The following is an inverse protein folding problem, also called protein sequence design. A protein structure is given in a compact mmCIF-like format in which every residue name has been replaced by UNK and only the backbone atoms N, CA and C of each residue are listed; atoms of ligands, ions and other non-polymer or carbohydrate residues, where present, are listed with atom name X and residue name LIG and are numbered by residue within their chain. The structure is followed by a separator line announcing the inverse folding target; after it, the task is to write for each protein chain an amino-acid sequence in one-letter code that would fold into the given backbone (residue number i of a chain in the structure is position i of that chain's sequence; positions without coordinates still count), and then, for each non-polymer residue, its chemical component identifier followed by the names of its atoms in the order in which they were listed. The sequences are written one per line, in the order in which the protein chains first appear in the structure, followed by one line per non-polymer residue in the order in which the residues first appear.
data_IF_315817816923
#
_entry.id   IF_315817816923
#
_cell.length_a   1.000
_cell.length_b   1.000
_cell.length_c   1.000
_cell.angle_alpha   90.00
_cell.angle_beta   90.00
_cell.angle_gamma   90.00
#
_symmetry.space_group_name_H-M   'P 1'
#
loop_
_entity.id
_entity.type
_entity.pdbx_description
1 polymer ?
#
# COMPACT_ATOMS: atom_id res chain seq x y z
N UNK A 1 32.55 -60.19 26.42
CA UNK A 1 32.26 -60.78 25.03
C UNK A 1 30.67 -60.43 25.15
N UNK A 2 29.86 -59.83 24.02
CA UNK A 2 28.50 -59.75 23.47
C UNK A 2 27.33 -59.12 24.82
N UNK A 3 27.54 -58.04 24.37
CA UNK A 3 26.32 -57.12 23.69
C UNK A 3 24.53 -57.68 24.49
N UNK A 4 23.48 -57.15 24.58
CA UNK A 4 22.93 -55.86 23.29
C UNK A 4 21.80 -55.02 24.12
N UNK A 5 22.22 -53.88 23.59
CA UNK A 5 21.24 -52.49 23.12
C UNK A 5 19.83 -52.89 23.14
N UNK A 6 18.99 -52.24 24.28
CA UNK A 6 17.76 -52.16 24.13
C UNK A 6 17.18 -50.82 23.64
N UNK A 7 17.71 -50.15 22.61
CA UNK A 7 17.23 -48.98 22.36
C UNK A 7 16.00 -48.66 21.91
N UNK A 8 15.34 -48.14 23.20
CA UNK A 8 13.77 -47.59 23.02
C UNK A 8 13.87 -46.94 21.76
N UNK A 9 12.87 -47.23 20.70
CA UNK A 9 12.38 -46.33 19.26
C UNK A 9 11.18 -45.76 19.50
N UNK A 10 11.66 -44.35 20.28
CA UNK A 10 10.43 -43.46 19.96
C UNK A 10 10.21 -42.70 18.66
N UNK A 11 9.31 -43.62 17.88
CA UNK A 11 8.82 -43.34 16.67
C UNK A 11 8.25 -41.98 16.84
N UNK A 12 8.70 -40.84 16.36
CA UNK A 12 8.01 -39.47 16.40
C UNK A 12 6.36 -39.87 14.98
N UNK A 13 5.46 -39.98 15.43
CA UNK A 13 4.60 -39.80 14.21
C UNK A 13 4.82 -38.07 14.44
N UNK A 14 5.67 -38.01 12.83
CA UNK A 14 5.45 -36.32 12.12
C UNK A 14 4.56 -36.85 11.36
N UNK A 15 2.74 -36.84 12.28
CA UNK A 15 1.92 -36.16 11.34
C UNK A 15 2.38 -34.92 10.49
N UNK A 16 2.71 -34.79 9.19
CA UNK A 16 2.63 -33.60 9.07
C UNK A 16 0.67 -32.78 8.54
N UNK A 17 0.58 -31.74 9.84
CA UNK A 17 0.30 -30.95 10.23
C UNK A 17 -0.30 -30.41 8.92
N UNK A 18 -0.44 -30.31 7.60
CA UNK A 18 -0.86 -29.47 6.45
C UNK A 18 -2.03 -28.86 7.53
N UNK A 19 -1.59 -27.55 7.61
CA UNK A 19 -2.46 -26.99 8.39
C UNK A 19 -3.64 -26.25 7.39
N UNK A 20 -5.27 -26.65 8.08
CA UNK A 20 -6.27 -26.39 6.95
C UNK A 20 -6.16 -24.84 7.07
N UNK A 21 -6.83 -24.70 5.26
CA UNK A 21 -7.16 -23.64 4.59
C UNK A 21 -8.09 -23.28 5.62
N UNK A 22 -8.60 -21.62 5.73
CA UNK A 22 -9.59 -21.26 6.51
C UNK A 22 -10.58 -21.30 5.63
N UNK A 23 -11.61 -21.01 7.06
CA UNK A 23 -12.94 -21.36 6.21
C UNK A 23 -13.62 -19.70 6.07
N UNK A 24 -14.56 -19.89 5.00
CA UNK A 24 -15.04 -18.81 4.45
C UNK A 24 -15.70 -17.75 5.83
N UNK A 25 -16.14 -17.94 7.02
CA UNK A 25 -16.57 -17.69 7.87
C UNK A 25 -15.61 -17.26 8.90
N UNK A 26 -14.44 -17.66 8.64
CA UNK A 26 -13.52 -17.04 9.44
C UNK A 26 -12.74 -15.66 9.17
N UNK A 27 -12.89 -15.74 7.46
CA UNK A 27 -12.36 -14.79 7.06
C UNK A 27 -13.43 -13.49 6.66
N UNK A 28 -14.60 -13.79 7.00
CA UNK A 28 -15.55 -12.61 6.94
C UNK A 28 -15.38 -12.13 8.47
N UNK A 29 -15.15 -13.11 9.11
CA UNK A 29 -15.02 -12.29 10.96
C UNK A 29 -13.48 -11.51 10.37
N UNK A 30 -12.58 -11.93 10.15
CA UNK A 30 -11.20 -11.11 9.44
C UNK A 30 -11.75 -10.16 9.11
N UNK A 31 -12.16 -9.76 7.96
CA UNK A 31 -12.53 -8.64 7.29
C UNK A 31 -13.32 -7.43 7.95
N UNK A 32 -14.45 -8.13 8.50
CA UNK A 32 -15.04 -7.00 9.38
C UNK A 32 -14.02 -6.16 10.42
N UNK A 33 -13.21 -7.03 11.18
CA UNK A 33 -12.43 -6.65 12.19
C UNK A 33 -11.19 -5.31 11.81
N UNK A 34 -10.98 -5.51 10.27
CA UNK A 34 -9.78 -5.08 9.60
C UNK A 34 -10.78 -3.68 9.17
N UNK A 35 -12.30 -3.80 9.22
CA UNK A 35 -12.69 -2.98 8.37
C UNK A 35 -12.67 -2.58 6.76
N UNK A 36 -12.63 -4.26 6.39
CA UNK A 36 -12.66 -3.93 4.53
C UNK A 36 -13.44 -3.27 4.26
N UNK A 37 -14.55 -3.32 4.52
CA UNK A 37 -15.68 -1.84 3.72
C UNK A 37 -15.09 -0.81 3.72
N UNK A 38 -14.45 0.01 4.85
CA UNK A 38 -13.92 1.56 5.44
C UNK A 38 -12.66 1.51 4.02
N UNK A 39 -11.80 0.88 3.77
CA UNK A 39 -11.03 0.68 2.61
C UNK A 39 -11.68 0.48 1.44
N UNK A 40 -12.67 -0.10 1.05
CA UNK A 40 -13.54 0.37 -0.72
C UNK A 40 -14.06 1.81 -0.06
N UNK A 41 -14.37 2.36 0.68
CA UNK A 41 -14.92 3.45 0.52
C UNK A 41 -13.87 4.54 0.43
N UNK A 42 -12.47 4.12 0.68
CA UNK A 42 -11.72 5.15 0.39
C UNK A 42 -11.04 5.11 -1.28
N UNK A 43 -11.50 3.80 -2.11
CA UNK A 43 -10.60 3.51 -2.95
C UNK A 43 -12.07 4.29 -4.25
N UNK A 44 -13.16 3.89 -4.18
CA UNK A 44 -13.77 5.09 -5.09
C UNK A 44 -13.73 6.27 -5.08
N UNK A 45 -13.73 7.34 -4.34
CA UNK A 45 -13.03 8.80 -4.64
C UNK A 45 -12.30 8.68 -4.91
N UNK A 46 -10.65 8.22 -5.22
CA UNK A 46 -9.45 7.88 -5.46
C UNK A 46 -9.42 7.65 -7.07
N UNK A 47 -10.43 6.35 -7.78
CA UNK A 47 -10.79 6.33 -8.67
C UNK A 47 -11.40 7.60 -9.47
N UNK A 48 -12.28 8.36 -8.94
CA UNK A 48 -13.14 9.39 -9.55
C UNK A 48 -11.78 10.60 -9.38
N UNK A 49 -11.45 11.29 -8.91
CA UNK A 49 -10.11 11.79 -8.90
C UNK A 49 -8.96 11.49 -9.74
N UNK A 50 -8.74 10.49 -9.76
CA UNK A 50 -7.80 9.88 -11.06
C UNK A 50 -8.32 10.43 -12.72
N UNK A 51 -9.59 9.66 -12.52
CA UNK A 51 -10.43 10.21 -13.81
C UNK A 51 -10.67 11.31 -14.27
N UNK A 52 -11.13 12.56 -13.00
CA UNK A 52 -10.88 13.96 -13.51
C UNK A 52 -9.31 14.39 -13.46
N UNK A 53 -8.32 13.87 -13.17
CA UNK A 53 -7.39 14.35 -13.31
C UNK A 53 -6.66 13.65 -15.08
N UNK A 54 -7.41 12.83 -15.22
CA UNK A 54 -6.74 12.74 -16.97
C UNK A 54 -7.70 13.03 -17.79
N UNK A 55 -8.69 13.69 -17.23
CA UNK A 55 -9.31 14.70 -18.24
C UNK A 55 -9.02 16.01 -18.36
N UNK A 56 -8.39 16.38 -17.56
CA UNK A 56 -7.99 17.41 -17.08
C UNK A 56 -6.32 17.61 -17.91
N UNK A 57 -5.56 16.94 -17.59
CA UNK A 57 -4.43 16.09 -18.68
C UNK A 57 -5.07 16.17 -20.29
N UNK A 58 -5.84 15.96 -20.36
CA UNK A 58 -6.72 15.36 -22.01
C UNK A 58 -7.18 16.84 -22.89
N UNK A 59 -7.92 17.97 -21.75
CA UNK A 59 -7.55 19.28 -22.05
C UNK A 59 -6.56 19.91 -22.08
N UNK A 60 -5.26 19.52 -21.74
CA UNK A 60 -3.73 20.32 -21.82
C UNK A 60 -3.72 21.56 -21.34
N UNK A 61 -4.73 21.82 -20.20
CA UNK A 61 -4.99 23.19 -18.80
C UNK A 61 -6.24 24.30 -20.11
N UNK A 62 -7.15 23.78 -20.98
CA UNK A 62 -7.41 24.41 -21.87
C UNK A 62 -8.92 24.32 -21.26
N UNK A 63 -9.55 25.65 -21.06
CA UNK A 63 -10.67 25.46 -20.88
C UNK A 63 -11.74 24.90 -21.54
N UNK A 64 -12.83 23.69 -21.59
CA UNK A 64 -13.75 22.88 -22.69
C UNK A 64 -14.75 24.00 -22.94
N UNK A 65 -15.23 24.13 -23.92
CA UNK A 65 -16.59 24.91 -24.24
C UNK A 65 -17.77 24.66 -23.87
N UNK A 66 -18.86 24.72 -23.86
CA UNK A 66 -19.79 24.42 -22.83
C UNK A 66 -20.68 22.91 -23.46
N UNK A 67 -20.42 22.19 -24.65
CA UNK A 67 -21.04 21.32 -25.36
C UNK A 67 -19.59 20.23 -25.13
N UNK A 68 -18.29 20.55 -24.84
CA UNK A 68 -17.81 19.76 -24.55
C UNK A 68 -17.38 19.64 -23.02
N UNK A 69 -18.48 20.46 -22.28
CA UNK A 69 -18.53 20.31 -20.22
C UNK A 69 -19.34 19.12 -20.83
N UNK A 70 -20.49 19.43 -21.11
CA UNK A 70 -21.63 18.34 -21.47
C UNK A 70 -21.23 16.64 -21.59
N UNK A 71 -20.36 16.68 -22.41
CA UNK A 71 -19.44 15.60 -22.75
C UNK A 71 -18.45 15.13 -21.56
N UNK A 72 -18.12 15.88 -21.46
CA UNK A 72 -17.21 15.59 -19.99
C UNK A 72 -17.93 14.92 -18.80
N UNK A 73 -18.88 16.07 -18.12
CA UNK A 73 -19.80 15.39 -17.22
C UNK A 73 -20.53 14.25 -17.47
N UNK A 74 -21.32 13.82 -18.84
CA UNK A 74 -21.97 12.94 -18.90
C UNK A 74 -21.02 11.69 -19.04
N UNK A 75 -19.59 11.70 -19.36
CA UNK A 75 -18.63 10.46 -18.78
C UNK A 75 -18.68 10.22 -17.91
N UNK A 76 -18.49 11.85 -16.67
CA UNK A 76 -17.86 11.51 -15.23
C UNK A 76 -19.16 10.52 -14.78
N UNK A 77 -20.33 11.03 -14.89
CA UNK A 77 -21.41 10.00 -14.26
C UNK A 77 -21.72 9.07 -15.15
N UNK A 78 -21.29 8.40 -16.26
CA UNK A 78 -20.69 7.42 -16.82
C UNK A 78 -20.17 6.27 -15.84
N UNK A 79 -19.00 6.49 -16.02
CA UNK A 79 -17.94 6.02 -15.11
C UNK A 79 -17.93 5.97 -13.92
N UNK A 80 -18.79 6.78 -13.37
CA UNK A 80 -19.05 6.75 -12.00
C UNK A 80 -19.95 5.84 -11.43
N UNK A 81 -20.97 5.54 -12.19
CA UNK A 81 -21.69 4.26 -12.21
C UNK A 81 -21.20 2.91 -12.54
N UNK A 82 -20.55 2.67 -13.41
CA UNK A 82 -19.81 1.67 -13.98
C UNK A 82 -18.92 1.33 -12.38
N UNK A 83 -18.03 2.28 -11.97
CA UNK A 83 -17.07 2.05 -11.08
C UNK A 83 -18.24 1.50 -9.42
N UNK A 84 -19.21 2.38 -9.45
CA UNK A 84 -19.99 1.92 -8.32
C UNK A 84 -20.45 0.49 -8.28
N UNK A 85 -20.94 -0.32 -9.61
CA UNK A 85 -21.28 -1.47 -10.07
C UNK A 85 -20.23 -2.18 -10.36
N UNK A 86 -19.37 -1.64 -10.13
CA UNK A 86 -17.77 -3.24 -10.50
C UNK A 86 -17.21 -3.28 -8.86
N UNK A 87 -17.18 -2.12 -7.70
CA UNK A 87 -16.62 -2.16 -6.46
C UNK A 87 -17.78 -2.61 -6.46
N UNK A 88 -18.21 -3.63 -5.73
CA UNK A 88 -19.18 -3.87 -5.31
C UNK A 88 -18.53 -4.87 -3.91
N UNK A 89 -19.23 -5.11 -2.73
CA UNK A 89 -18.89 -6.37 -2.04
C UNK A 89 -19.29 -7.64 -2.24
N UNK A 90 -20.32 -7.28 -2.78
CA UNK A 90 -20.98 -9.12 -3.45
C UNK A 90 -19.85 -9.83 -5.05
N UNK A 91 -19.08 -8.55 -5.37
CA UNK A 91 -18.05 -8.80 -6.54
C UNK A 91 -16.31 -9.21 -5.97
N UNK A 92 -16.45 -8.22 -4.72
CA UNK A 92 -15.11 -8.36 -4.07
C UNK A 92 -14.90 -9.61 -3.17
N UNK A 93 -16.22 -9.82 -2.33
CA UNK A 93 -16.25 -10.91 -1.29
C UNK A 93 -15.24 -12.02 -1.31
N UNK A 94 -16.24 -13.02 -2.82
CA UNK A 94 -15.44 -14.05 -3.59
C UNK A 94 -13.89 -13.94 -3.81
N UNK A 95 -12.82 -12.89 -4.29
CA UNK A 95 -11.64 -12.95 -4.34
C UNK A 95 -10.67 -12.71 -2.93
N UNK A 96 -11.73 -12.13 -2.06
CA UNK A 96 -10.71 -12.52 -0.82
C UNK A 96 -11.32 -13.92 -0.13
N UNK A 97 -12.25 -14.58 -0.08
CA UNK A 97 -12.35 -16.08 0.22
C UNK A 97 -10.93 -16.63 -0.18
N UNK A 98 -11.27 -16.29 -1.52
CA UNK A 98 -9.88 -17.24 -2.48
C UNK A 98 -8.69 -16.80 -2.25
N UNK A 99 -8.48 -15.45 -1.98
CA UNK A 99 -6.94 -15.19 -2.05
C UNK A 99 -6.25 -15.42 -0.80
N UNK A 100 -7.62 -15.34 0.67
CA UNK A 100 -7.07 -15.99 1.86
C UNK A 100 -7.04 -16.76 2.00
N UNK A 101 -7.79 -18.05 1.64
CA UNK A 101 -7.47 -19.66 1.55
C UNK A 101 -6.14 -19.74 0.92
N UNK A 102 -6.07 -19.04 -0.45
CA UNK A 102 -4.64 -19.74 -0.97
C UNK A 102 -3.21 -19.37 -0.38
N UNK A 103 -3.31 -18.18 1.12
CA UNK A 103 -2.07 -17.70 1.48
C UNK A 103 -2.05 -17.48 3.05
N UNK A 104 -3.12 -17.81 3.54
CA UNK A 104 -3.27 -18.33 5.06
C UNK A 104 -3.98 -19.77 4.72
N UNK A 105 -3.21 -19.88 6.39
CA UNK A 105 -4.12 -21.07 6.88
C UNK A 105 -5.01 -20.84 8.15
N UNK A 106 -5.99 -21.83 8.14
CA UNK A 106 -6.81 -21.38 9.73
C UNK A 106 -6.34 -20.92 10.87
N UNK A 107 -5.24 -21.38 11.09
CA UNK A 107 -4.28 -20.91 12.31
C UNK A 107 -3.79 -19.54 12.67
N UNK A 108 -3.38 -19.13 11.50
CA UNK A 108 -2.84 -17.96 10.93
C UNK A 108 -4.52 -16.97 11.13
N UNK A 109 -5.75 -17.37 10.64
CA UNK A 109 -6.46 -16.53 10.23
C UNK A 109 -7.40 -16.41 11.89
N UNK A 110 -7.08 -16.96 12.97
CA UNK A 110 -7.86 -17.31 14.02
C UNK A 110 -6.70 -16.60 15.11
N UNK A 111 -5.67 -16.45 14.63
CA UNK A 111 -4.64 -15.76 15.67
C UNK A 111 -4.67 -14.50 15.12
N UNK A 112 -4.96 -13.46 13.66
CA UNK A 112 -5.25 -12.85 12.99
C UNK A 112 -6.48 -11.94 13.91
N UNK A 113 -7.42 -12.92 14.15
CA UNK A 113 -8.99 -12.24 14.76
C UNK A 113 -9.02 -12.39 16.01
N UNK A 114 -8.12 -12.95 16.74
CA UNK A 114 -7.81 -12.80 18.10
C UNK A 114 -7.17 -11.70 18.48
N UNK A 115 -5.91 -11.57 17.71
CA UNK A 115 -5.35 -10.21 17.63
C UNK A 115 -6.09 -9.01 17.75
N UNK A 116 -7.11 -8.95 16.51
CA UNK A 116 -7.40 -7.42 16.28
C UNK A 116 -8.56 -7.51 16.90
N UNK A 117 -9.37 -8.41 17.35
CA UNK A 117 -10.66 -8.62 18.54
C UNK A 117 -9.78 -7.94 19.99
N UNK A 118 -8.56 -7.88 20.24
CA UNK A 118 -7.76 -7.31 20.98
C UNK A 118 -8.14 -5.94 21.71
N UNK A 119 -8.15 -4.86 22.25
CA UNK A 119 -8.24 -3.63 22.58
C UNK A 119 -7.02 -2.76 21.90
N UNK A 120 -5.83 -3.81 21.86
CA UNK A 120 -4.57 -3.44 21.09
C UNK A 120 -5.28 -3.04 19.59
N UNK A 121 -5.36 -4.28 19.06
CA UNK A 121 -5.70 -4.65 17.71
C UNK A 121 -6.35 -3.61 17.06
N UNK A 122 -7.95 -3.50 17.40
CA UNK A 122 -8.61 -2.20 17.10
C UNK A 122 -7.84 -0.95 17.16
N UNK A 123 -7.19 -0.70 17.99
CA UNK A 123 -6.35 0.78 17.91
C UNK A 123 -5.53 0.77 16.77
N UNK A 124 -4.87 -0.65 16.47
CA UNK A 124 -3.99 -0.81 14.97
C UNK A 124 -4.79 -0.21 13.81
N UNK A 125 -6.05 -0.74 14.18
CA UNK A 125 -6.60 -0.47 12.85
C UNK A 125 -7.42 0.87 12.76
N UNK A 126 -7.39 1.53 13.60
CA UNK A 126 -7.98 2.75 13.84
C UNK A 126 -6.96 3.75 13.47
N UNK A 127 -5.79 3.69 13.96
CA UNK A 127 -4.78 4.70 14.38
C UNK A 127 -3.58 4.43 13.31
N UNK A 128 -3.39 3.12 12.19
CA UNK A 128 -2.86 3.05 11.46
C UNK A 128 -2.53 3.95 10.38
N UNK A 129 -4.09 3.98 9.65
CA UNK A 129 -4.65 4.99 8.59
C UNK A 129 -3.78 6.55 9.60
N UNK A 130 -3.95 7.16 9.94
CA UNK A 130 -3.71 8.35 10.77
C UNK A 130 -1.64 8.44 11.05
N UNK A 131 -1.32 7.60 11.53
CA UNK A 131 0.00 7.24 11.21
C UNK A 131 0.82 7.90 10.23
N UNK A 132 0.07 7.14 8.80
CA UNK A 132 0.61 6.87 7.69
C UNK A 132 0.10 8.40 7.10
N UNK A 133 -0.61 8.76 7.57
CA UNK A 133 -1.20 10.02 6.93
C UNK A 133 -0.24 11.81 7.70
N UNK A 134 -0.01 11.33 8.73
CA UNK A 134 0.76 11.76 9.72
C UNK A 134 2.23 11.97 9.06
N UNK A 135 2.74 10.61 9.11
CA UNK A 135 4.02 10.88 8.57
C UNK A 135 4.21 11.59 6.67
N UNK A 136 3.26 11.06 5.86
CA UNK A 136 2.75 12.15 4.70
C UNK A 136 2.91 13.62 4.95
N UNK A 137 1.83 14.09 5.86
CA UNK A 137 1.93 15.08 6.29
C UNK A 137 2.93 16.26 6.36
N UNK A 138 4.50 14.99 7.00
CA UNK A 138 5.39 15.71 7.76
C UNK A 138 6.55 15.43 6.82
N UNK A 139 6.26 15.18 5.94
CA UNK A 139 7.60 14.94 4.37
C UNK A 139 8.31 15.80 3.85
N UNK A 140 7.41 17.13 4.08
CA UNK A 140 8.22 18.53 3.42
C UNK A 140 8.93 19.22 4.42
N UNK A 141 8.59 18.57 5.86
CA UNK A 141 9.26 19.50 6.90
C UNK A 141 10.75 19.10 6.43
N UNK A 142 10.85 17.66 6.13
CA UNK A 142 12.42 17.47 5.82
C UNK A 142 12.93 17.59 4.68
N UNK A 143 12.17 17.97 3.64
CA UNK A 143 12.54 18.44 2.18
C UNK A 143 13.22 19.71 1.94
N UNK A 144 12.90 20.67 2.93
CA UNK A 144 13.37 22.22 3.19
C UNK A 144 15.04 22.30 3.30
N UNK A 145 15.33 21.71 4.81
CA UNK A 145 16.76 21.68 4.85
C UNK A 145 17.45 20.09 4.48
N UNK A 146 16.66 19.65 3.27
CA UNK A 146 17.50 18.86 1.93
C UNK A 146 17.60 19.30 1.16
N UNK A 147 17.05 20.71 0.63
CA UNK A 147 17.38 21.37 -0.82
C UNK A 147 18.36 22.64 -0.34
N UNK A 148 18.00 22.98 1.39
CA UNK A 148 18.89 23.78 1.58
C UNK A 148 20.63 23.47 1.38
N UNK A 149 20.69 21.96 1.67
CA UNK A 149 22.24 21.39 1.66
C UNK A 149 22.37 21.12 0.64
N UNK A 150 21.70 20.56 -0.44
CA UNK A 150 22.07 20.71 -1.41
C UNK A 150 22.54 21.77 -2.29
N UNK A 151 21.71 23.10 -1.91
CA UNK A 151 22.10 24.27 -2.59
C UNK A 151 24.05 24.44 -2.12
N UNK A 152 24.03 24.26 -0.72
CA UNK A 152 25.29 24.81 -0.10
C UNK A 152 26.57 23.63 -0.64
N UNK A 153 26.23 22.33 -0.93
CA UNK A 153 26.79 21.20 -1.74
C UNK A 153 27.16 21.58 -3.06
N UNK A 154 26.14 22.82 -3.99
CA UNK A 154 26.62 22.90 -5.32
C UNK A 154 27.31 24.21 -4.72
N UNK A 155 27.35 25.19 -4.07
CA UNK A 155 28.22 26.07 -4.07
C UNK A 155 29.54 25.80 -4.05
N UNK A 156 29.75 25.02 -3.17
CA UNK A 156 30.87 24.28 -2.72
C UNK A 156 31.65 23.94 -3.82
N UNK A 157 30.89 22.88 -4.44
CA UNK A 157 31.64 22.34 -6.13
C UNK A 157 32.11 23.09 -7.04
N UNK A 158 31.06 24.32 -7.16
CA UNK A 158 31.40 25.40 -8.05
C UNK A 158 32.81 26.09 -7.18
N UNK A 159 33.10 26.29 -6.24
CA UNK A 159 34.11 27.27 -5.24
C UNK A 159 35.45 26.74 -5.91
N UNK A 160 35.01 24.73 -5.52
CA UNK A 160 36.34 24.03 -5.63
C UNK A 160 36.59 24.18 -7.47
N UNK A 161 35.53 23.85 -8.16
CA UNK A 161 36.04 23.76 -9.76
C UNK A 161 37.07 24.93 -10.03
N UNK A 162 36.42 26.39 -9.36
CA UNK A 162 36.71 27.57 -10.05
C UNK A 162 38.54 27.43 -9.33
N UNK A 163 38.32 27.36 -8.59
CA UNK A 163 39.85 27.20 -7.33
C UNK A 163 40.71 26.00 -8.71
N UNK A 164 40.72 24.96 -9.02
CA UNK A 164 41.44 24.45 -9.62
C UNK A 164 41.30 24.67 -11.02
N UNK A 165 40.66 25.20 -11.34
CA UNK A 165 41.09 26.08 -13.06
C UNK A 165 41.94 27.11 -12.87
N UNK A 166 42.09 28.01 -11.65
CA UNK A 166 42.86 28.90 -11.39
C UNK A 166 44.59 28.77 -11.53
N UNK A 167 44.25 27.52 -10.67
CA UNK A 167 46.12 26.88 -10.28
C UNK A 167 46.15 25.95 -10.93
N UNK A 168 45.55 25.44 -12.44
CA UNK A 168 45.87 24.96 -13.57
C UNK A 168 46.66 25.79 -14.09
N UNK A 169 48.22 25.65 -14.36
CA UNK A 169 49.25 26.57 -14.83
C UNK A 169 48.83 26.60 -16.54
N UNK A 170 48.42 28.24 -16.45
CA UNK A 170 48.09 28.98 -17.66
C UNK A 170 49.11 28.22 -18.89
N UNK A 171 49.42 27.04 -19.83
CA UNK A 171 49.90 27.05 -20.86
C UNK A 171 49.81 27.53 -21.92
N UNK A 172 50.67 28.79 -21.87
CA UNK A 172 50.92 29.64 -22.50
C UNK A 172 51.07 28.79 -24.27
N UNK A 173 50.38 29.38 -25.45
CA UNK A 173 51.01 29.08 -26.56
C UNK A 173 51.61 30.22 -26.93
#
# INVERSE_FOLDING_TARGET
MKRFFLASLLTLCAWSTHAAPPTPESIEILLSLVQADKVMDGIKPQVHVAMKTSMDQALKGRKPTAEEQKVLDAYLLTATQIVNETLTMERIKPLHLQLYGQHLTQEEVDGMITFYQSPVGRSMVTKMPQIMQGVMAALPSLMAPMQEKLRLAGELMVRELVTLQRKAPQTNL
#
